data_IF_722464418482
#
_entry.id   IF_722464418482
#
_cell.length_a   1.000
_cell.length_b   1.000
_cell.length_c   1.000
_cell.angle_alpha   90.00
_cell.angle_beta   90.00
_cell.angle_gamma   90.00
#
_symmetry.space_group_name_H-M   'P 1'
#
loop_
_entity.id
_entity.type
_entity.pdbx_description
1 polymer ?
#
# COMPACT_ATOMS: atom_id res chain seq x y z
N UNK A 1 -4.26 -14.97 -51.49
CA UNK A 1 -4.14 -13.53 -50.95
C UNK A 1 -4.33 -13.09 -50.36
N UNK A 2 -3.84 -13.00 -48.58
CA UNK A 2 -4.46 -12.04 -47.66
C UNK A 2 -5.04 -10.43 -47.83
N UNK A 3 -6.03 -10.18 -47.78
CA UNK A 3 -6.15 -8.66 -48.00
C UNK A 3 -5.81 -8.32 -46.73
N UNK A 4 -5.03 -7.62 -46.20
CA UNK A 4 -4.68 -6.15 -45.06
C UNK A 4 -6.44 -5.32 -44.63
N UNK A 5 -6.47 -5.68 -43.74
CA UNK A 5 -7.63 -5.10 -42.71
C UNK A 5 -7.17 -4.35 -41.99
N UNK A 6 -6.87 -2.94 -42.53
CA UNK A 6 -6.37 -1.71 -41.50
C UNK A 6 -7.58 -1.31 -40.30
N UNK A 7 -6.83 -1.54 -39.21
CA UNK A 7 -7.72 -1.89 -38.11
C UNK A 7 -7.12 -0.91 -37.48
N UNK A 8 -7.90 0.44 -37.70
CA UNK A 8 -7.64 1.55 -36.82
C UNK A 8 -8.69 1.22 -34.99
N UNK A 9 -7.57 1.70 -34.25
CA UNK A 9 -8.44 1.17 -32.75
C UNK A 9 -8.05 3.17 -32.69
N UNK A 10 -9.29 3.50 -31.78
CA UNK A 10 -9.04 4.24 -31.08
C UNK A 10 -9.50 4.42 -29.23
N UNK A 11 -9.26 4.98 -28.74
CA UNK A 11 -8.99 5.19 -27.00
C UNK A 11 -10.50 6.09 -26.76
N UNK A 12 -11.24 6.05 -25.97
CA UNK A 12 -12.61 6.99 -26.21
C UNK A 12 -12.57 7.07 -24.20
N UNK A 13 -12.50 7.97 -23.70
CA UNK A 13 -13.12 7.63 -22.60
C UNK A 13 -14.46 8.22 -22.44
N UNK A 14 -15.16 7.20 -21.37
CA UNK A 14 -16.49 7.44 -21.40
C UNK A 14 -16.76 7.76 -19.40
N UNK A 15 -17.53 9.18 -19.53
CA UNK A 15 -17.63 10.21 -18.55
C UNK A 15 -18.20 9.19 -17.57
N UNK A 16 -19.58 8.26 -18.17
CA UNK A 16 -20.44 7.70 -17.09
C UNK A 16 -19.49 6.31 -16.23
N UNK A 17 -18.42 5.45 -16.80
CA UNK A 17 -17.77 4.33 -16.17
C UNK A 17 -16.95 4.63 -15.71
N UNK A 18 -15.77 6.24 -15.77
CA UNK A 18 -14.16 6.43 -15.59
C UNK A 18 -13.77 5.72 -16.02
N UNK A 19 -13.76 5.41 -17.46
CA UNK A 19 -12.63 3.91 -18.06
C UNK A 19 -12.83 4.69 -19.45
N UNK A 20 -11.31 3.87 -19.79
CA UNK A 20 -11.29 4.20 -21.13
C UNK A 20 -11.56 2.63 -21.69
N UNK A 21 -12.52 3.33 -23.25
CA UNK A 21 -12.75 1.77 -23.83
C UNK A 21 -12.23 2.28 -24.82
N UNK A 22 -11.82 0.97 -25.60
CA UNK A 22 -11.11 0.50 -27.29
C UNK A 22 -12.57 0.87 -28.09
N UNK A 23 -12.38 2.07 -29.19
CA UNK A 23 -13.78 1.51 -29.87
C UNK A 23 -12.73 1.54 -31.43
N UNK A 24 -12.90 0.29 -32.18
CA UNK A 24 -12.60 0.04 -33.21
C UNK A 24 -13.49 0.68 -34.27
N UNK A 25 -13.30 1.68 -35.50
CA UNK A 25 -14.18 2.24 -36.22
C UNK A 25 -14.61 1.02 -37.34
N UNK A 26 -15.44 0.59 -37.80
CA UNK A 26 -15.46 -0.76 -39.01
C UNK A 26 -15.11 -0.27 -40.09
N UNK A 27 -14.24 0.26 -40.75
CA UNK A 27 -14.26 1.00 -42.09
C UNK A 27 -15.37 0.31 -43.11
N UNK A 28 -16.23 0.61 -43.50
CA UNK A 28 -17.40 -0.10 -44.46
C UNK A 28 -16.35 -0.88 -45.82
N UNK A 29 -16.65 -2.52 -46.38
CA UNK A 29 -16.66 -2.64 -47.45
C UNK A 29 -18.36 -2.88 -47.56
N UNK A 30 -18.25 -2.97 -48.91
CA UNK A 30 -19.91 -2.88 -49.36
C UNK A 30 -20.57 -3.99 -49.27
N UNK A 31 -21.69 -3.49 -48.17
CA UNK A 31 -22.76 -3.85 -48.43
C UNK A 31 -23.00 -5.20 -47.71
N UNK A 32 -23.36 -5.88 -46.35
CA UNK A 32 -24.25 -6.60 -45.65
C UNK A 32 -23.91 -6.57 -44.54
N UNK A 33 -24.73 -6.03 -43.44
CA UNK A 33 -24.90 -6.00 -42.64
C UNK A 33 -24.09 -7.61 -41.61
N UNK A 34 -23.26 -7.23 -40.78
CA UNK A 34 -22.62 -8.36 -39.66
C UNK A 34 -21.56 -7.56 -38.83
N UNK A 35 -21.39 -7.33 -37.95
CA UNK A 35 -22.44 -8.66 -36.78
C UNK A 35 -21.31 -7.80 -35.27
N UNK A 36 -22.02 -7.89 -33.99
CA UNK A 36 -21.27 -7.92 -32.84
C UNK A 36 -20.21 -7.09 -32.69
N UNK A 37 -20.12 -5.43 -32.07
CA UNK A 37 -18.77 -5.48 -31.47
C UNK A 37 -19.01 -6.22 -29.87
N UNK A 38 -17.72 -7.02 -29.95
CA UNK A 38 -17.55 -7.76 -28.47
C UNK A 38 -16.33 -6.33 -28.37
N UNK A 39 -17.00 -5.58 -27.09
CA UNK A 39 -16.18 -4.74 -26.34
C UNK A 39 -15.11 -5.49 -25.10
N UNK A 40 -13.87 -5.80 -25.37
CA UNK A 40 -13.35 -5.73 -24.25
C UNK A 40 -12.63 -5.12 -23.60
N UNK A 41 -13.00 -4.43 -22.26
CA UNK A 41 -12.84 -3.78 -21.75
C UNK A 41 -11.56 -3.94 -21.02
N UNK A 42 -10.19 -3.57 -21.08
CA UNK A 42 -8.98 -3.85 -20.79
C UNK A 42 -8.98 -2.92 -19.58
N UNK A 43 -9.69 -3.08 -18.73
CA UNK A 43 -9.62 -1.73 -17.12
C UNK A 43 -7.54 -2.56 -16.30
N UNK A 44 -6.81 -0.88 -17.42
CA UNK A 44 -5.65 -0.63 -16.77
C UNK A 44 -5.84 0.05 -15.37
N UNK A 45 -6.24 -0.55 -14.44
CA UNK A 45 -6.45 0.07 -13.08
C UNK A 45 -4.66 0.73 -12.79
N UNK A 46 -4.67 2.15 -13.05
CA UNK A 46 -3.77 3.03 -12.88
C UNK A 46 -3.85 3.41 -11.27
N UNK A 47 -2.77 2.58 -10.72
CA UNK A 47 -2.59 2.57 -9.50
C UNK A 47 -2.61 4.43 -9.10
N UNK A 48 -3.77 4.92 -8.40
CA UNK A 48 -4.25 6.54 -8.04
C UNK A 48 -2.99 6.25 -6.89
N UNK A 49 -2.09 7.45 -6.92
CA UNK A 49 -1.29 7.36 -5.57
C UNK A 49 -2.19 8.03 -4.44
N UNK A 50 -1.77 6.44 -3.65
CA UNK A 50 -2.60 6.71 -2.71
C UNK A 50 -1.56 7.78 -1.29
N UNK A 51 -2.76 8.83 -0.96
CA UNK A 51 -2.10 9.72 -0.17
C UNK A 51 -1.60 8.34 1.07
N UNK A 52 -0.29 8.55 1.85
CA UNK A 52 -0.23 7.81 2.59
C UNK A 52 -1.42 7.56 3.58
N UNK A 53 -1.83 6.53 4.12
CA UNK A 53 -2.99 6.77 4.64
C UNK A 53 -2.29 5.22 5.88
N UNK A 54 -2.52 6.05 7.23
CA UNK A 54 -1.80 4.90 7.85
C UNK A 54 -1.86 3.18 8.17
N UNK A 55 -1.04 2.41 7.89
CA UNK A 55 -1.17 1.04 7.89
C UNK A 55 -1.55 0.30 9.26
N UNK A 56 -2.72 0.16 9.04
CA UNK A 56 -3.64 -0.19 10.15
C UNK A 56 -3.72 -1.73 10.37
N UNK A 57 -2.73 -2.93 11.02
CA UNK A 57 -3.23 -4.03 11.31
C UNK A 57 -4.51 -4.23 12.02
N UNK A 58 -5.40 -4.53 11.50
CA UNK A 58 -7.14 -4.59 12.44
C UNK A 58 -6.77 -6.02 13.31
N UNK A 59 -7.44 -5.96 14.30
CA UNK A 59 -7.63 -7.25 15.73
C UNK A 59 -7.73 -8.52 14.31
N UNK A 60 -7.08 -9.90 14.67
CA UNK A 60 -7.30 -10.99 13.90
C UNK A 60 -6.49 -10.72 12.98
N UNK A 61 -6.08 -9.65 12.58
CA UNK A 61 -5.55 -9.38 10.90
C UNK A 61 -3.78 -10.44 11.51
N UNK A 62 -2.79 -10.59 10.45
CA UNK A 62 -1.80 -10.90 10.74
C UNK A 62 -1.13 -10.47 9.67
N UNK A 63 -0.04 -9.65 9.65
CA UNK A 63 0.88 -8.56 8.59
C UNK A 63 2.36 -9.33 8.90
N UNK A 64 2.84 -10.29 7.70
CA UNK A 64 4.14 -10.99 7.81
C UNK A 64 5.08 -10.01 6.88
N UNK A 65 6.18 -9.71 7.30
CA UNK A 65 7.47 -8.77 6.83
C UNK A 65 6.85 -7.39 6.20
N UNK A 66 7.64 -6.65 6.06
CA UNK A 66 7.29 -5.29 5.72
C UNK A 66 8.58 -4.46 5.85
N UNK A 67 8.49 -2.68 5.74
CA UNK A 67 9.43 -1.77 5.64
C UNK A 67 8.49 -0.68 6.14
N UNK A 68 8.58 0.40 7.19
CA UNK A 68 8.23 1.24 7.36
C UNK A 68 9.01 2.10 7.02
N UNK A 69 9.47 2.98 6.21
CA UNK A 69 9.88 4.44 5.58
C UNK A 69 9.28 5.55 5.25
N UNK A 70 10.65 6.90 5.42
CA UNK A 70 9.72 7.75 4.84
C UNK A 70 8.19 8.01 5.36
N UNK A 71 8.66 8.63 6.96
CA UNK A 71 7.31 8.96 7.99
C UNK A 71 6.28 8.03 8.34
N UNK A 72 5.92 6.70 7.16
CA UNK A 72 5.29 5.97 7.55
C UNK A 72 4.43 5.75 8.57
N UNK A 73 3.65 5.38 9.25
CA UNK A 73 2.87 4.87 10.03
C UNK A 73 1.76 3.50 10.17
N UNK A 74 2.30 2.73 11.01
CA UNK A 74 1.94 1.20 10.69
C UNK A 74 0.88 1.18 12.88
N UNK A 75 0.06 1.21 12.43
CA UNK A 75 -0.71 1.02 13.82
C UNK A 75 -1.76 -0.48 13.84
N UNK A 76 -0.66 -0.90 15.00
CA UNK A 76 -1.15 -2.42 15.31
C UNK A 76 -2.07 -3.00 15.77
N UNK A 77 -3.42 -3.61 15.89
CA UNK A 77 -3.95 -3.52 16.64
C UNK A 77 -4.33 -5.39 16.83
N UNK A 78 -3.83 -6.37 15.83
CA UNK A 78 -3.83 -7.94 15.43
C UNK A 78 -1.93 -7.86 15.61
N UNK A 79 -1.64 -8.55 14.57
CA UNK A 79 -0.02 -9.20 14.99
C UNK A 79 0.88 -8.55 13.42
N UNK A 80 1.95 -8.41 13.60
CA UNK A 80 2.91 -8.03 12.56
C UNK A 80 4.47 -8.45 13.34
N UNK A 81 4.44 -9.54 11.98
CA UNK A 81 5.67 -10.24 12.37
C UNK A 81 6.75 -9.70 11.01
N UNK A 82 8.17 -9.79 11.63
CA UNK A 82 9.12 -9.62 10.85
C UNK A 82 9.56 -8.09 10.23
N UNK A 83 8.78 -7.17 10.54
CA UNK A 83 8.33 -5.55 10.26
C UNK A 83 10.05 -5.29 10.40
N UNK A 84 10.57 -4.31 9.57
CA UNK A 84 11.85 -3.71 9.58
C UNK A 84 11.07 -1.76 9.79
N UNK A 85 11.76 -1.15 10.68
CA UNK A 85 11.20 0.36 10.91
C UNK A 85 12.55 1.29 10.61
N UNK A 86 12.30 1.65 9.89
CA UNK A 86 13.76 2.98 9.29
C UNK A 86 13.17 4.44 9.35
N UNK A 87 11.98 4.59 10.33
CA UNK A 87 11.15 5.45 10.03
C UNK A 87 10.15 5.89 11.42
N UNK A 88 9.93 7.42 12.00
CA UNK A 88 10.06 7.65 13.73
C UNK A 88 10.60 8.00 14.14
N UNK A 89 11.78 8.42 13.91
CA UNK A 89 13.07 8.43 14.93
C UNK A 89 14.44 9.66 13.70
N UNK A 90 13.90 9.86 12.69
CA UNK A 90 15.01 10.83 12.15
C UNK A 90 16.10 12.12 12.59
N UNK A 91 15.17 12.69 13.11
CA UNK A 91 15.65 13.83 13.79
C UNK A 91 16.03 13.44 15.27
N UNK A 92 16.10 13.08 15.83
CA UNK A 92 16.47 11.87 17.22
C UNK A 92 15.39 12.22 17.87
N UNK A 93 15.42 11.17 19.24
CA UNK A 93 14.97 11.00 20.64
C UNK A 93 13.87 12.52 20.90
N UNK A 94 14.66 13.33 21.15
CA UNK A 94 13.81 14.87 21.14
C UNK A 94 13.25 15.68 20.72
N UNK A 95 13.16 15.26 19.27
CA UNK A 95 13.01 15.89 18.50
C UNK A 95 11.63 16.15 18.35
N UNK A 96 10.23 16.58 18.81
CA UNK A 96 8.75 16.86 18.34
C UNK A 96 8.30 16.34 17.45
N UNK A 97 9.51 16.92 15.43
CA UNK A 97 9.19 17.15 14.50
C UNK A 97 9.03 15.71 14.01
N UNK A 98 9.67 14.56 14.53
CA UNK A 98 9.20 12.84 14.14
C UNK A 98 8.25 12.57 14.00
N UNK A 99 7.66 11.90 12.76
CA UNK A 99 6.57 11.48 12.59
C UNK A 99 6.56 10.09 11.92
N UNK A 100 5.80 9.06 12.28
CA UNK A 100 5.79 7.50 11.63
C UNK A 100 6.60 6.64 12.53
N UNK A 101 6.36 5.08 12.30
CA UNK A 101 6.65 4.47 13.43
C UNK A 101 6.09 3.28 13.28
N UNK A 102 6.04 2.45 14.07
CA UNK A 102 5.18 1.29 14.89
C UNK A 102 4.47 1.42 15.98
N UNK A 103 3.40 1.74 15.77
CA UNK A 103 2.64 1.59 17.06
C UNK A 103 1.79 0.50 17.35
N UNK A 104 2.19 -0.03 18.62
CA UNK A 104 1.20 -1.67 18.55
C UNK A 104 0.33 -0.94 20.38
N UNK A 105 -0.60 -0.95 19.45
CA UNK A 105 -1.89 -0.16 20.60
C UNK A 105 -2.49 -1.61 21.47
N UNK A 106 -3.04 -1.85 22.60
CA UNK A 106 -3.48 -2.30 23.50
C UNK A 106 -4.37 -3.88 22.44
N UNK A 107 -3.49 -4.65 23.15
CA UNK A 107 -3.83 -6.30 22.12
C UNK A 107 -3.31 -6.15 20.85
N UNK A 108 -2.32 -5.28 20.31
CA UNK A 108 -1.53 -5.64 19.53
C UNK A 108 -0.46 -6.19 19.55
N UNK A 109 -0.34 -7.26 18.81
CA UNK A 109 1.68 -7.79 19.00
C UNK A 109 2.35 -7.70 17.55
N UNK A 110 3.87 -7.39 18.40
CA UNK A 110 4.04 -7.27 16.89
C UNK A 110 5.75 -8.52 17.81
N UNK A 111 6.10 -9.14 16.40
CA UNK A 111 7.13 -9.75 16.91
C UNK A 111 8.07 -10.10 15.65
N UNK A 112 9.60 -10.02 16.23
CA UNK A 112 10.97 -10.24 15.38
C UNK A 112 11.32 -8.68 14.26
N UNK A 113 10.87 -7.58 15.12
CA UNK A 113 10.83 -6.08 14.68
C UNK A 113 12.28 -6.45 14.48
N UNK A 114 12.88 -5.34 13.99
CA UNK A 114 13.93 -4.63 13.47
C UNK A 114 13.82 -3.63 13.92
N UNK A 115 14.41 -2.65 13.84
CA UNK A 115 14.40 -1.28 14.34
C UNK A 115 15.90 -0.64 14.03
N UNK A 116 15.98 -0.19 12.78
CA UNK A 116 17.64 0.83 12.20
C UNK A 116 16.86 2.00 12.87
N UNK A 117 18.34 2.91 11.95
CA UNK A 117 18.58 3.88 12.44
C UNK A 117 17.35 5.21 12.00
N UNK A 118 16.98 5.90 12.40
CA UNK A 118 15.79 6.84 12.59
C UNK A 118 14.24 6.03 12.27
N UNK A 119 14.12 4.80 12.69
CA UNK A 119 13.49 4.22 13.46
C UNK A 119 12.76 3.81 14.66
N UNK A 120 11.30 4.08 14.72
CA UNK A 120 10.66 3.88 16.33
C UNK A 120 9.34 2.83 16.19
N UNK A 121 9.96 1.85 17.40
CA UNK A 121 8.88 1.06 17.74
C UNK A 121 7.89 1.84 19.02
N UNK A 122 6.93 2.02 18.86
CA UNK A 122 6.14 2.84 20.18
C UNK A 122 5.58 1.64 20.27
N UNK A 123 5.62 0.74 21.73
CA UNK A 123 4.61 0.11 22.67
C UNK A 123 3.92 0.90 23.48
N UNK A 124 2.34 0.91 23.29
CA UNK A 124 1.33 1.50 24.18
C UNK A 124 0.88 0.82 25.09
N UNK A 125 0.27 1.19 26.68
CA UNK A 125 -0.30 0.22 27.15
C UNK A 125 -1.26 -1.07 27.04
N UNK A 126 -0.41 -2.07 27.36
CA UNK A 126 -1.73 -3.56 26.83
C UNK A 126 -1.38 -4.13 25.55
N UNK A 127 -0.32 -3.20 25.31
CA UNK A 127 0.45 -3.60 23.54
C UNK A 127 1.89 -4.92 23.58
N UNK A 128 2.02 -5.93 23.15
CA UNK A 128 2.95 -6.87 23.52
C UNK A 128 4.21 -6.61 22.33
N UNK A 129 5.15 -6.69 22.52
CA UNK A 129 6.83 -7.28 21.59
C UNK A 129 7.54 -8.30 21.98
N UNK A 130 7.88 -8.62 20.94
CA UNK A 130 8.50 -9.77 21.33
C UNK A 130 10.09 -10.01 20.16
N UNK A 131 10.88 -10.71 20.89
CA UNK A 131 12.08 -10.74 19.64
C UNK A 131 12.57 -8.88 18.91
N UNK A 132 12.44 -8.24 19.37
CA UNK A 132 12.64 -6.79 18.75
C UNK A 132 14.12 -6.62 18.67
N UNK A 133 14.93 -6.25 17.26
CA UNK A 133 16.00 -6.12 17.28
C UNK A 133 16.41 -4.35 17.29
N UNK A 134 17.28 -4.06 18.04
CA UNK A 134 17.37 -2.35 17.60
C UNK A 134 18.67 -2.12 17.52
N UNK A 135 19.03 -1.46 16.51
CA UNK A 135 20.49 -1.39 15.58
C UNK A 135 20.28 0.44 15.24
N UNK A 136 21.71 0.64 15.08
CA UNK A 136 21.81 1.79 14.16
C UNK A 136 21.60 2.99 14.53
N UNK A 137 21.27 3.44 16.05
CA UNK A 137 20.77 4.29 16.68
C UNK A 137 19.05 4.33 16.58
N UNK A 138 18.47 3.65 16.41
CA UNK A 138 16.63 2.93 16.49
C UNK A 138 16.19 2.99 17.77
N UNK A 139 14.93 3.49 17.92
CA UNK A 139 14.32 3.65 19.36
C UNK A 139 13.57 2.75 19.32
N UNK A 140 13.12 2.23 20.87
CA UNK A 140 11.58 1.86 21.02
C UNK A 140 11.09 2.76 22.41
N UNK A 141 10.17 3.08 22.62
CA UNK A 141 9.22 3.42 23.84
C UNK A 141 8.14 2.48 23.63
N UNK A 142 8.37 2.55 25.36
CA UNK A 142 7.70 1.38 26.36
C UNK A 142 6.47 2.34 27.33
N UNK A 143 5.67 2.09 26.81
CA UNK A 143 4.68 2.55 28.22
C UNK A 143 4.09 1.14 28.94
N UNK A 144 4.19 1.51 30.13
CA UNK A 144 4.22 0.30 31.06
C UNK A 144 2.95 0.79 31.60
N UNK A 145 2.08 -0.66 31.94
CA UNK A 145 0.95 -0.32 32.70
C UNK A 145 1.50 0.37 34.27
N UNK A 146 0.70 1.39 34.70
CA UNK A 146 0.83 1.98 36.34
C UNK A 146 -0.30 0.93 37.00
#
# INVERSE_FOLDING_TARGET
MKRHLNTSYRLVWNHITGTLVVASELARSRGKRAGVAVALSLAAVTSVPALAADKVVQAGETVNDGTLTNHDNQIVLGTANGMTISTGLEYGPDNEANTGGQWIQNGGIANNTTVTGGGLQRVNAGGSVSDTVISAGGGQSLQGRQ
#
